data_IF_546699539892
#
_entry.id   IF_546699539892
#
_cell.length_a   1.000
_cell.length_b   1.000
_cell.length_c   1.000
_cell.angle_alpha   90.00
_cell.angle_beta   90.00
_cell.angle_gamma   90.00
#
_symmetry.space_group_name_H-M   'P 1'
#
loop_
_entity.id
_entity.type
_entity.pdbx_description
1 polymer ?
#
# COMPACT_ATOMS: atom_id res chain seq x y z
N UNK A 1 14.87 18.26 -17.51
CA UNK A 1 14.06 17.55 -15.70
C UNK A 1 12.99 18.18 -15.93
N UNK A 2 11.62 17.77 -15.88
CA UNK A 2 10.19 17.99 -15.80
C UNK A 2 10.52 18.86 -14.95
N UNK A 3 9.18 20.04 -14.25
CA UNK A 3 9.85 20.27 -12.63
C UNK A 3 8.42 20.09 -12.04
N UNK A 4 7.73 19.33 -13.23
CA UNK A 4 6.11 18.88 -12.50
C UNK A 4 6.49 17.90 -11.61
N UNK A 5 7.08 16.98 -11.67
CA UNK A 5 7.65 15.85 -11.11
C UNK A 5 8.00 16.22 -9.65
N UNK A 6 8.53 17.53 -9.27
CA UNK A 6 9.06 18.10 -7.98
C UNK A 6 8.03 18.09 -7.26
N UNK A 7 8.04 17.64 -6.00
CA UNK A 7 6.47 18.24 -4.99
C UNK A 7 6.91 19.53 -4.64
N UNK A 8 5.87 20.61 -4.15
CA UNK A 8 5.80 21.74 -4.05
C UNK A 8 6.68 22.43 -2.73
N UNK A 9 6.58 21.22 -1.49
CA UNK A 9 7.24 21.10 -0.85
C UNK A 9 8.31 20.12 -0.54
N UNK A 10 9.04 20.22 -1.82
CA UNK A 10 10.21 19.81 -2.04
C UNK A 10 11.55 20.58 -2.64
N UNK A 11 12.37 20.76 -1.93
CA UNK A 11 13.64 21.78 -3.09
C UNK A 11 14.15 20.84 -3.98
N UNK A 12 14.84 21.57 -5.10
CA UNK A 12 15.18 21.25 -6.07
C UNK A 12 16.32 20.19 -5.65
N UNK A 13 16.99 20.55 -4.76
CA UNK A 13 18.17 19.93 -4.38
C UNK A 13 17.80 18.18 -3.83
N UNK A 14 16.73 18.42 -3.00
CA UNK A 14 16.63 17.22 -2.01
C UNK A 14 15.80 16.63 -3.29
N UNK A 15 15.11 16.61 -3.93
CA UNK A 15 15.12 16.13 -5.10
C UNK A 15 15.80 15.40 -6.31
N UNK A 16 17.04 16.06 -6.28
CA UNK A 16 17.98 15.98 -7.07
C UNK A 16 18.71 14.90 -6.18
N UNK A 17 19.12 15.04 -5.39
CA UNK A 17 19.92 13.90 -4.16
C UNK A 17 18.56 12.39 -4.29
N UNK A 18 17.91 12.55 -3.73
CA UNK A 18 16.55 11.54 -3.66
C UNK A 18 16.59 10.95 -5.02
N UNK A 19 16.50 11.44 -6.22
CA UNK A 19 16.42 10.83 -7.76
C UNK A 19 17.76 10.12 -7.86
N UNK A 20 18.88 10.38 -7.45
CA UNK A 20 20.35 9.87 -7.52
C UNK A 20 20.48 8.59 -6.22
N UNK A 21 19.55 9.00 -5.65
CA UNK A 21 19.48 7.19 -4.32
C UNK A 21 18.45 6.45 -4.94
N UNK A 22 17.41 6.75 -5.58
CA UNK A 22 16.48 6.02 -6.01
C UNK A 22 17.12 5.23 -7.26
N UNK A 23 18.03 5.84 -8.15
CA UNK A 23 19.05 5.28 -9.21
C UNK A 23 20.08 4.41 -8.26
N UNK A 24 20.68 4.79 -7.91
CA UNK A 24 21.87 4.02 -7.07
C UNK A 24 21.37 2.52 -6.66
N UNK A 25 19.82 2.50 -6.06
CA UNK A 25 19.31 1.40 -5.52
C UNK A 25 18.53 0.01 -6.71
N UNK A 26 18.42 0.85 -8.12
CA UNK A 26 18.35 -0.21 -8.81
C UNK A 26 17.02 -0.90 -9.06
N UNK A 27 15.67 -1.20 -9.99
CA UNK A 27 14.89 -2.05 -10.10
C UNK A 27 14.82 -2.69 -8.98
N UNK A 28 15.90 -4.09 -8.65
CA UNK A 28 15.70 -5.09 -7.94
C UNK A 28 15.41 -4.60 -6.16
N UNK A 29 16.29 -3.68 -5.91
CA UNK A 29 16.02 -3.10 -4.75
C UNK A 29 14.89 -2.38 -4.47
N UNK A 30 14.04 -1.30 -5.69
CA UNK A 30 12.86 -1.04 -5.42
C UNK A 30 11.89 -1.57 -5.33
N UNK A 31 12.39 -3.02 -5.88
CA UNK A 31 11.35 -4.09 -6.05
C UNK A 31 10.89 -4.45 -4.52
N UNK A 32 12.25 -4.98 -3.67
CA UNK A 32 12.00 -5.54 -2.73
C UNK A 32 11.59 -3.92 -1.37
N UNK A 33 11.90 -2.83 -1.56
CA UNK A 33 10.82 -2.10 -1.17
C UNK A 33 9.84 -2.09 -0.92
N UNK A 34 9.12 -2.34 -2.10
CA UNK A 34 8.06 -2.06 -2.94
C UNK A 34 7.37 -3.27 -2.11
N UNK A 35 7.56 -4.01 -1.61
CA UNK A 35 7.14 -5.52 -1.42
C UNK A 35 7.10 -5.34 0.40
N UNK A 36 8.16 -4.82 1.00
CA UNK A 36 8.32 -4.80 2.36
C UNK A 36 7.07 -3.11 2.73
N UNK A 37 7.12 -1.84 1.86
CA UNK A 37 5.77 -1.45 2.10
C UNK A 37 4.57 -1.90 2.02
N UNK A 38 4.36 -2.93 1.18
CA UNK A 38 3.18 -3.26 0.72
C UNK A 38 2.55 -4.33 2.02
N UNK A 39 3.64 -4.78 2.59
CA UNK A 39 3.48 -5.70 3.87
C UNK A 39 3.48 -5.00 5.02
N UNK A 40 4.00 -3.98 5.02
CA UNK A 40 3.19 -2.83 6.22
C UNK A 40 2.07 -2.10 6.03
N UNK A 41 1.63 -1.83 4.76
CA UNK A 41 0.50 -1.46 4.32
C UNK A 41 -0.51 -2.45 4.82
N UNK A 42 -0.51 -3.64 4.78
CA UNK A 42 -1.31 -4.48 5.01
C UNK A 42 -1.58 -4.95 6.63
N UNK A 43 -0.25 -4.65 7.15
CA UNK A 43 -0.62 -4.95 8.88
C UNK A 43 -1.40 -3.60 9.24
N UNK A 44 -1.05 -1.71 9.35
CA UNK A 44 -1.69 -1.16 9.19
C UNK A 44 -3.39 -1.12 9.10
N UNK A 45 -3.62 -1.99 7.75
CA UNK A 45 -4.72 -1.48 6.96
C UNK A 45 -5.48 -2.82 8.45
N UNK A 46 -4.89 -4.17 8.59
CA UNK A 46 -5.48 -5.04 9.61
C UNK A 46 -5.63 -4.61 11.17
N UNK A 47 -4.76 -3.60 11.59
CA UNK A 47 -4.87 -3.24 12.79
C UNK A 47 -6.39 -2.42 13.00
N UNK A 48 -6.43 -1.09 11.98
CA UNK A 48 -7.42 -0.75 11.79
C UNK A 48 -8.98 -1.39 11.32
N UNK A 49 -9.06 -2.78 10.86
CA UNK A 49 -9.89 -3.54 10.75
C UNK A 49 -10.21 -3.83 12.07
N UNK A 50 -8.98 -4.32 12.83
CA UNK A 50 -9.71 -4.95 13.60
C UNK A 50 -10.06 -4.07 15.16
N UNK A 51 -9.55 -2.64 14.76
CA UNK A 51 -10.04 -1.57 16.02
C UNK A 51 -11.68 -1.44 16.02
N UNK A 52 -12.05 -1.43 14.15
CA UNK A 52 -13.41 -1.24 14.46
C UNK A 52 -14.19 -2.50 13.94
N UNK A 53 -13.70 -3.71 14.10
CA UNK A 53 -14.55 -4.67 13.98
C UNK A 53 -14.81 -5.89 14.97
N UNK A 54 -14.34 -5.77 16.43
CA UNK A 54 -13.82 -6.68 16.96
C UNK A 54 -14.71 -7.97 17.36
N UNK A 55 -15.43 -7.85 17.15
CA UNK A 55 -16.64 -9.06 16.73
C UNK A 55 -15.95 -10.13 15.54
N UNK A 56 -15.36 -9.69 14.82
CA UNK A 56 -14.66 -9.81 13.08
C UNK A 56 -13.82 -11.13 13.72
N UNK A 57 -13.91 -12.51 13.29
CA UNK A 57 -12.58 -13.72 13.87
C UNK A 57 -12.00 -13.32 12.16
N UNK A 58 -11.10 -13.65 12.46
CA UNK A 58 -9.86 -14.02 11.73
C UNK A 58 -9.54 -13.73 10.00
N UNK A 59 -10.63 -14.98 9.83
CA UNK A 59 -11.14 -15.04 8.45
C UNK A 59 -11.91 -13.65 7.71
N UNK A 60 -12.62 -12.91 8.26
CA UNK A 60 -12.91 -11.29 8.58
C UNK A 60 -12.38 -10.81 8.21
N UNK A 61 -11.58 -10.68 9.21
CA UNK A 61 -10.56 -9.26 9.41
C UNK A 61 -9.54 -9.83 8.00
N UNK A 62 -9.06 -10.62 7.63
CA UNK A 62 -8.05 -11.27 6.45
C UNK A 62 -9.06 -10.57 5.04
N UNK A 63 -9.93 -11.11 4.94
CA UNK A 63 -10.29 -10.76 4.16
C UNK A 63 -11.58 -8.89 3.50
N UNK A 64 -11.68 -8.59 5.21
CA UNK A 64 -11.72 -7.18 5.27
C UNK A 64 -10.09 -6.46 4.66
N UNK A 65 -8.92 -6.76 5.05
CA UNK A 65 -7.62 -6.06 4.79
C UNK A 65 -7.75 -6.20 3.32
N UNK A 66 -7.83 -7.63 2.68
CA UNK A 66 -7.84 -7.63 1.56
C UNK A 66 -8.11 -6.86 0.08
N UNK A 67 -9.97 -6.53 0.81
CA UNK A 67 -10.56 -5.76 0.05
C UNK A 67 -10.26 -4.13 -0.04
N UNK A 68 -9.97 -3.76 1.36
CA UNK A 68 -9.30 -2.00 1.50
C UNK A 68 -8.04 -2.35 0.69
N UNK A 69 -7.24 -3.32 0.90
CA UNK A 69 -5.97 -2.83 0.21
C UNK A 69 -5.71 -3.81 -1.62
N UNK A 70 -6.59 -4.02 -2.02
CA UNK A 70 -6.53 -4.41 -3.74
C UNK A 70 -7.73 -3.58 -4.41
N UNK A 71 -8.86 -3.11 -3.16
CA UNK A 71 -10.10 -2.16 -3.87
C UNK A 71 -10.94 -2.83 -4.10
N UNK A 72 -12.23 -2.65 -4.12
CA UNK A 72 -13.24 -3.13 -4.51
C UNK A 72 -13.77 -4.25 -6.10
N UNK A 73 -13.52 -3.69 -7.08
CA UNK A 73 -13.49 -3.90 -8.41
C UNK A 73 -12.53 -5.27 -8.05
N UNK A 74 -11.11 -5.33 -7.87
CA UNK A 74 -10.43 -6.60 -7.68
C UNK A 74 -10.88 -7.41 -6.73
N UNK A 75 -11.34 -7.02 -6.00
CA UNK A 75 -12.21 -8.04 -4.77
C UNK A 75 -13.18 -8.62 -5.03
N UNK A 76 -13.62 -8.11 -5.98
CA UNK A 76 -15.44 -8.65 -6.47
C UNK A 76 -14.92 -9.62 -7.72
N UNK A 77 -13.90 -9.50 -8.34
CA UNK A 77 -12.85 -10.13 -9.34
C UNK A 77 -12.76 -11.76 -8.97
N UNK A 78 -11.95 -11.47 -7.75
CA UNK A 78 -11.12 -12.40 -7.37
C UNK A 78 -12.42 -13.46 -6.16
N UNK A 79 -13.03 -12.64 -5.51
CA UNK A 79 -13.95 -13.10 -4.38
C UNK A 79 -15.75 -12.73 -4.74
N UNK A 80 -16.00 -13.62 -5.81
CA UNK A 80 -17.51 -12.92 -6.06
C UNK A 80 -18.42 -13.17 -5.19
N UNK A 81 -18.48 -14.33 -4.65
CA UNK A 81 -19.47 -14.89 -3.54
C UNK A 81 -19.42 -14.30 -2.20
N UNK A 82 -17.90 -13.21 -1.76
CA UNK A 82 -17.78 -13.01 -0.23
C UNK A 82 -18.47 -11.81 -0.02
N UNK A 83 -19.72 -11.50 0.71
CA UNK A 83 -19.83 -10.07 1.20
C UNK A 83 -19.31 -10.05 2.54
N UNK A 84 -18.30 -8.83 2.36
CA UNK A 84 -16.93 -8.23 3.34
C UNK A 84 -17.79 -7.28 4.06
N UNK A 85 -18.62 -6.73 4.82
CA UNK A 85 -19.07 -5.57 5.80
C UNK A 85 -17.80 -4.96 6.05
N UNK A 86 -18.17 -3.28 5.72
CA UNK A 86 -17.07 -2.33 5.99
C UNK A 86 -16.97 -1.84 6.89
#
# INVERSE_FOLDING_TARGET
MDLSIVSGDTTLEAARIRFSILRKIGITGRASMAIELSDGLRAIIESGVRQRHPDYDDKMIRLATLRIAIGEELFNQSYPDIEVKG
#
